data_IF_451818792086
#
_entry.id   IF_451818792086
#
_cell.length_a   1.000
_cell.length_b   1.000
_cell.length_c   1.000
_cell.angle_alpha   90.00
_cell.angle_beta   90.00
_cell.angle_gamma   90.00
#
_symmetry.space_group_name_H-M   'P 1'
#
loop_
_entity.id
_entity.type
_entity.pdbx_description
1 polymer ?
#
# COMPACT_ATOMS: atom_id res chain seq x y z
N UNK A 1 -6.92 -14.48 13.04
CA UNK A 1 -7.51 -14.64 11.45
C UNK A 1 -8.52 -13.04 11.42
N UNK A 2 -8.10 -12.36 10.38
CA UNK A 2 -8.89 -10.62 10.12
C UNK A 2 -10.38 -11.35 9.67
N UNK A 3 -11.45 -10.74 10.04
CA UNK A 3 -12.48 -10.99 9.20
C UNK A 3 -12.46 -10.29 7.72
N UNK A 4 -13.94 -10.36 6.91
CA UNK A 4 -14.30 -9.93 5.75
C UNK A 4 -13.92 -8.50 5.62
N UNK A 5 -15.02 -7.63 6.82
CA UNK A 5 -14.94 -6.35 7.25
C UNK A 5 -13.31 -5.76 7.49
N UNK A 6 -13.09 -6.09 8.32
CA UNK A 6 -11.66 -5.99 8.79
C UNK A 6 -10.55 -5.87 7.68
N UNK A 7 -10.82 -7.05 6.55
CA UNK A 7 -9.92 -6.89 5.20
C UNK A 7 -10.25 -5.53 4.68
N UNK A 8 -11.57 -5.47 4.65
CA UNK A 8 -11.79 -4.68 3.42
C UNK A 8 -11.08 -3.18 4.07
N UNK A 9 -11.66 -2.80 5.39
CA UNK A 9 -10.59 -1.72 6.08
C UNK A 9 -9.49 -1.71 5.46
N UNK A 10 -8.88 -3.10 5.78
CA UNK A 10 -7.38 -2.72 5.67
C UNK A 10 -6.97 -2.15 4.26
N UNK A 11 -7.74 -2.73 3.29
CA UNK A 11 -7.66 -2.40 2.00
C UNK A 11 -7.70 -0.84 2.02
N UNK A 12 -8.55 -0.11 2.37
CA UNK A 12 -8.73 0.70 2.08
C UNK A 12 -7.96 1.63 2.25
N UNK A 13 -7.14 1.11 3.74
CA UNK A 13 -5.90 2.11 4.57
C UNK A 13 -5.08 1.98 3.69
N UNK A 14 -4.68 0.97 3.21
CA UNK A 14 -3.30 0.37 1.79
C UNK A 14 -3.57 1.65 0.57
N UNK A 15 -4.94 2.03 0.13
CA UNK A 15 -5.02 2.58 -0.77
C UNK A 15 -4.68 3.97 -0.83
N UNK A 16 -4.85 4.31 0.75
CA UNK A 16 -4.45 5.75 1.18
C UNK A 16 -3.47 5.89 1.49
N UNK A 17 -3.10 5.11 1.60
CA UNK A 17 -1.17 5.00 1.81
C UNK A 17 -0.35 4.77 0.48
N UNK A 18 -1.52 4.00 -0.40
CA UNK A 18 -0.62 4.43 -1.81
C UNK A 18 -0.65 6.06 -2.10
N UNK A 19 -1.73 6.85 -1.88
CA UNK A 19 -1.40 7.65 -2.42
C UNK A 19 -0.65 8.57 -1.60
N UNK A 20 -0.59 8.60 -1.02
CA UNK A 20 -0.09 9.24 0.10
C UNK A 20 1.58 9.28 -0.09
N UNK A 21 1.71 7.92 -0.44
CA UNK A 21 3.87 7.79 -0.55
C UNK A 21 3.70 8.69 -2.45
N UNK A 22 3.19 8.40 -3.20
CA UNK A 22 2.83 9.04 -4.12
C UNK A 22 3.11 10.23 -4.21
N UNK A 23 2.56 11.07 -3.07
CA UNK A 23 2.34 13.04 -2.95
C UNK A 23 3.50 12.97 -2.62
N UNK A 24 3.97 12.39 -1.45
CA UNK A 24 5.95 12.37 -0.78
C UNK A 24 6.43 12.58 -1.77
N UNK A 25 6.81 11.45 -2.66
CA UNK A 25 7.42 11.00 -3.90
C UNK A 25 7.57 12.76 -4.32
N UNK A 26 6.80 12.89 -5.01
CA UNK A 26 6.37 13.94 -5.90
C UNK A 26 6.77 15.57 -5.59
N UNK A 27 6.56 15.37 -3.73
CA UNK A 27 7.15 16.37 -3.34
C UNK A 27 8.75 16.37 -2.54
N UNK A 28 9.29 15.30 -2.81
CA UNK A 28 10.51 14.85 -2.89
C UNK A 28 11.58 14.72 -4.00
N UNK A 29 11.07 14.90 -5.19
CA UNK A 29 11.92 15.00 -6.54
C UNK A 29 13.63 15.19 -6.29
N UNK A 30 13.57 16.08 -5.37
CA UNK A 30 15.24 16.12 -5.01
C UNK A 30 15.74 15.74 -4.58
N UNK A 31 15.28 14.76 -4.02
CA UNK A 31 15.78 14.66 -2.86
C UNK A 31 15.72 12.74 -2.87
N UNK A 32 16.62 12.36 -3.73
CA UNK A 32 17.21 10.69 -4.03
C UNK A 32 16.91 9.65 -2.77
N UNK A 33 17.38 10.10 -1.72
CA UNK A 33 17.53 9.43 -0.80
C UNK A 33 15.94 9.10 -0.03
N UNK A 34 15.11 10.16 0.26
CA UNK A 34 13.34 10.10 0.13
C UNK A 34 12.84 9.94 -0.32
N UNK A 35 13.26 9.27 -2.04
CA UNK A 35 12.87 8.87 -3.45
C UNK A 35 12.91 7.39 -3.14
N UNK A 36 14.09 7.08 -2.79
CA UNK A 36 14.51 5.62 -2.52
C UNK A 36 13.77 4.55 -1.74
N UNK A 37 13.69 5.83 -0.63
CA UNK A 37 12.93 4.91 0.48
C UNK A 37 11.52 4.91 0.71
N UNK A 38 10.72 5.71 -0.26
CA UNK A 38 9.76 5.50 -0.75
C UNK A 38 8.99 4.57 -1.34
N UNK A 39 9.99 4.33 -2.57
CA UNK A 39 9.98 3.31 -3.57
C UNK A 39 10.39 2.06 -2.65
N UNK A 40 10.85 1.92 -2.19
CA UNK A 40 11.03 0.58 -1.25
C UNK A 40 9.68 0.42 -0.43
N UNK A 41 9.38 1.36 0.02
CA UNK A 41 8.00 0.60 0.75
C UNK A 41 7.02 1.21 0.15
N UNK A 42 6.96 1.21 -1.26
CA UNK A 42 6.00 1.51 -2.11
C UNK A 42 5.53 -0.14 -2.39
N UNK A 43 7.01 -0.60 -2.96
CA UNK A 43 6.82 -2.06 -3.69
C UNK A 43 6.60 -3.29 -2.60
N UNK A 44 7.03 -2.76 -1.53
CA UNK A 44 5.91 -3.38 -0.17
C UNK A 44 4.69 -3.47 -0.29
N UNK A 45 4.08 -2.73 -0.32
CA UNK A 45 2.45 -2.10 0.09
C UNK A 45 1.95 -2.60 -1.09
N UNK A 46 2.59 -2.61 -2.58
CA UNK A 46 1.78 -3.32 -3.52
C UNK A 46 1.77 -4.60 -3.35
N UNK A 47 2.76 -5.74 -2.76
CA UNK A 47 2.84 -6.72 -2.40
C UNK A 47 1.53 -7.15 -1.63
N UNK A 48 1.49 -6.62 -0.30
CA UNK A 48 0.95 -6.63 0.59
C UNK A 48 -0.67 -6.44 0.06
N UNK A 49 -0.84 -5.47 -0.83
CA UNK A 49 -2.06 -5.30 -1.87
C UNK A 49 -2.34 -6.34 -2.34
N UNK A 50 -1.68 -7.12 -3.02
CA UNK A 50 -1.98 -8.59 -3.75
C UNK A 50 -1.84 -9.66 -3.25
N UNK A 51 -1.52 -9.83 -2.03
CA UNK A 51 -2.24 -10.69 -1.21
C UNK A 51 -3.52 -10.43 -0.29
N UNK A 52 -3.68 -9.34 -0.25
CA UNK A 52 -4.92 -9.14 0.64
C UNK A 52 -5.88 -9.40 -0.99
N UNK A 53 -6.14 -8.86 -2.09
CA UNK A 53 -6.70 -9.29 -2.92
C UNK A 53 -7.20 -11.20 -3.43
N UNK A 54 -5.95 -11.64 -2.88
CA UNK A 54 -5.93 -13.07 -3.36
C UNK A 54 -6.50 -13.88 -2.04
N UNK A 55 -6.89 -13.30 -0.58
CA UNK A 55 -7.09 -13.39 0.59
C UNK A 55 -9.17 -13.28 0.33
N UNK A 56 -9.19 -12.03 -0.21
CA UNK A 56 -10.38 -11.66 -0.52
C UNK A 56 -11.17 -12.52 -1.24
N UNK A 57 -10.32 -12.70 -2.51
CA UNK A 57 -11.00 -13.45 -3.64
C UNK A 57 -11.25 -14.88 -2.98
N UNK A 58 -10.92 -15.45 -1.80
CA UNK A 58 -10.55 -16.78 -1.44
C UNK A 58 -12.13 -17.04 -0.44
N UNK A 59 -12.12 -15.92 -0.17
CA UNK A 59 -13.30 -15.61 1.31
C UNK A 59 -14.82 -15.29 0.64
N UNK A 60 -14.90 -15.73 -0.71
CA UNK A 60 -16.29 -15.70 -1.28
C UNK A 60 -18.04 -16.49 -0.42
#
# INVERSE_FOLDING_TARGET
>A
MFTKDELLVIEEALKIADVEYMTEMEKSQNNKTKMVSYNRKQKKLWLVQNNLKKILAEKK
#
